data_IF_213599474269
#
_entry.id   IF_213599474269
#
_cell.length_a   1.000
_cell.length_b   1.000
_cell.length_c   1.000
_cell.angle_alpha   90.00
_cell.angle_beta   90.00
_cell.angle_gamma   90.00
#
_symmetry.space_group_name_H-M   'P 1'
#
loop_
_entity.id
_entity.type
_entity.pdbx_description
1 polymer ?
#
# COMPACT_ATOMS: atom_id res chain seq x y z
N UNK A 1 3.14 -12.58 2.25
CA UNK A 1 3.61 -11.68 3.30
C UNK A 1 3.49 -10.68 3.46
N UNK A 2 2.71 -9.78 2.71
CA UNK A 2 2.31 -8.50 3.36
C UNK A 2 0.64 -8.76 3.53
N UNK A 3 0.33 -9.17 3.23
CA UNK A 3 -1.33 -9.40 3.88
C UNK A 3 -1.27 -10.23 4.52
N UNK A 4 -0.23 -11.14 5.18
CA UNK A 4 -0.26 -11.68 6.36
C UNK A 4 0.41 -10.86 7.45
N UNK A 5 1.23 -9.52 6.95
CA UNK A 5 1.52 -8.75 8.05
C UNK A 5 0.58 -7.82 8.49
N UNK A 6 -0.25 -7.59 7.68
CA UNK A 6 -1.38 -6.16 8.03
C UNK A 6 -2.51 -7.54 8.96
N UNK A 7 -2.80 -8.66 8.05
CA UNK A 7 -3.73 -9.77 9.44
C UNK A 7 -2.97 -9.87 10.77
N UNK A 8 -2.19 -10.03 10.70
CA UNK A 8 -0.88 -10.15 12.31
C UNK A 8 -0.89 -8.72 13.03
N UNK A 9 -1.06 -7.67 12.51
CA UNK A 9 -1.15 -6.42 13.06
C UNK A 9 -2.57 -5.78 13.16
N UNK A 10 -3.76 -6.18 13.23
CA UNK A 10 -5.32 -5.97 13.30
C UNK A 10 -5.82 -4.93 12.42
N UNK A 11 -4.94 -5.20 10.50
CA UNK A 11 -5.86 -4.86 9.92
C UNK A 11 -6.81 -5.70 9.34
N UNK A 12 -7.60 -5.53 8.33
CA UNK A 12 -9.23 -5.84 8.04
C UNK A 12 -8.83 -5.20 6.53
N UNK A 13 -8.64 -6.70 5.98
CA UNK A 13 -8.47 -6.32 4.49
C UNK A 13 -9.76 -5.95 4.09
N UNK A 14 -9.78 -5.31 3.38
CA UNK A 14 -10.81 -5.07 2.37
C UNK A 14 -11.11 -5.58 0.78
N UNK A 15 -10.09 -5.25 -0.02
CA UNK A 15 -9.46 -5.63 -1.07
C UNK A 15 -8.37 -6.08 -1.52
N UNK A 16 -7.79 -6.97 -1.82
CA UNK A 16 -6.48 -6.86 -2.82
C UNK A 16 -6.88 -7.17 -4.37
N UNK A 17 -5.99 -6.20 -4.72
CA UNK A 17 -5.55 -6.02 -6.00
C UNK A 17 -6.68 -5.77 -6.93
N UNK A 18 -7.37 -4.37 -6.19
CA UNK A 18 -8.71 -4.60 -7.05
C UNK A 18 -7.74 -3.50 -8.15
N UNK A 19 -8.73 -4.14 -9.07
CA UNK A 19 -9.09 -2.96 -10.60
C UNK A 19 -10.29 -2.42 -10.92
N UNK A 20 -10.16 -1.46 -11.75
CA UNK A 20 -11.13 -0.49 -12.09
C UNK A 20 -10.36 -0.07 -13.41
N UNK A 21 -10.70 -0.16 -14.72
CA UNK A 21 -9.70 0.27 -15.91
C UNK A 21 -8.57 0.35 -16.03
N UNK A 22 -7.80 1.39 -15.73
CA UNK A 22 -6.32 1.37 -15.43
C UNK A 22 -5.45 1.23 -14.03
N UNK A 23 -6.69 1.76 -12.98
CA UNK A 23 -6.55 2.06 -11.81
C UNK A 23 -6.56 0.82 -10.80
N UNK A 24 -5.46 0.78 -10.27
CA UNK A 24 -5.23 -0.50 -9.43
C UNK A 24 -5.04 -0.19 -8.08
N UNK A 25 -4.77 -0.74 -7.02
CA UNK A 25 -4.69 -1.04 -5.69
C UNK A 25 -4.24 -1.87 -5.11
N UNK A 26 -3.15 -2.21 -4.66
CA UNK A 26 -2.40 -3.15 -4.19
C UNK A 26 -2.81 -3.82 -3.22
N UNK A 27 -3.41 -3.31 -2.25
CA UNK A 27 -4.22 -3.65 -0.16
C UNK A 27 -4.88 -2.27 -0.14
N UNK A 28 -6.22 -2.52 -0.44
CA UNK A 28 -7.31 -1.84 0.81
C UNK A 28 -7.35 -2.27 2.00
N UNK A 29 -7.07 -1.99 3.28
CA UNK A 29 -7.95 -2.04 4.33
C UNK A 29 -7.74 -1.19 5.29
N UNK A 30 -8.83 -1.51 6.91
CA UNK A 30 -9.31 -0.94 7.58
C UNK A 30 -8.17 -0.98 8.79
N UNK A 31 -8.08 -0.09 9.56
CA UNK A 31 -8.25 -0.34 10.92
C UNK A 31 -8.07 1.20 11.59
N UNK A 32 -8.77 0.70 13.11
CA UNK A 32 -8.81 1.96 13.92
C UNK A 32 -9.81 3.32 13.52
N UNK A 33 -10.64 3.03 12.42
CA UNK A 33 -11.24 4.09 11.46
C UNK A 33 -10.33 4.86 10.68
N UNK A 34 -9.53 4.20 10.37
CA UNK A 34 -8.69 4.68 8.82
C UNK A 34 -9.01 3.88 8.08
N UNK A 35 -9.23 4.62 6.85
CA UNK A 35 -8.94 3.16 5.44
C UNK A 35 -7.57 3.64 4.82
N UNK A 36 -6.40 2.31 4.57
CA UNK A 36 -5.35 1.81 3.89
C UNK A 36 -5.21 2.00 3.14
N UNK A 37 -4.11 3.00 1.84
CA UNK A 37 -4.51 2.46 0.83
C UNK A 37 -2.65 2.09 0.86
N UNK A 38 -2.58 0.75 0.69
CA UNK A 38 -0.82 0.75 1.38
C UNK A 38 -0.67 -0.21 -0.52
N UNK A 39 0.59 0.28 -0.45
CA UNK A 39 1.42 -0.20 -1.97
C UNK A 39 2.60 -1.11 -1.60
N UNK A 40 2.33 -1.93 -2.16
CA UNK A 40 3.13 -3.59 -2.06
C UNK A 40 4.77 -3.41 -3.06
N UNK A 41 5.99 -3.37 -2.67
CA UNK A 41 7.04 -3.42 -3.11
C UNK A 41 8.04 -4.28 -2.80
N UNK A 42 7.92 -5.35 -3.80
CA UNK A 42 9.14 -6.50 -3.28
C UNK A 42 10.54 -6.47 -3.82
N UNK A 43 11.24 -6.24 -2.93
CA UNK A 43 12.34 -6.29 -3.54
C UNK A 43 13.92 -6.97 -3.02
N UNK A 44 14.59 -7.32 -3.28
CA UNK A 44 15.88 -8.09 -2.92
C UNK A 44 16.52 -7.23 -1.68
N UNK A 45 17.34 -7.58 -0.77
CA UNK A 45 17.93 -7.12 -0.07
C UNK A 45 19.13 -6.68 -0.33
N UNK A 46 19.91 -7.25 -0.87
CA UNK A 46 20.97 -6.65 -1.89
C UNK A 46 20.62 -5.04 -2.74
N UNK A 47 19.66 -4.69 -2.86
CA UNK A 47 19.03 -3.91 -4.18
C UNK A 47 19.10 -2.15 -3.31
N UNK A 48 19.95 -1.90 -4.40
CA UNK A 48 20.78 -0.48 -4.33
C UNK A 48 19.59 0.48 -3.90
N UNK A 49 18.44 0.63 -4.05
CA UNK A 49 17.73 2.01 -4.01
C UNK A 49 16.78 1.29 -3.23
N UNK A 50 16.47 2.15 -1.56
CA UNK A 50 15.24 2.00 -0.75
C UNK A 50 14.51 1.79 -1.17
N UNK A 51 13.18 0.99 -0.61
CA UNK A 51 11.83 0.77 -1.19
C UNK A 51 11.17 2.16 -1.72
N UNK A 52 11.21 3.08 -0.29
CA UNK A 52 10.44 4.17 -0.25
C UNK A 52 10.59 5.08 -1.33
N UNK A 53 11.69 4.94 -2.17
CA UNK A 53 12.17 5.67 -3.06
C UNK A 53 11.61 5.27 -4.54
N UNK A 54 10.92 4.37 -4.28
CA UNK A 54 10.56 3.58 -5.49
C UNK A 54 9.42 4.07 -5.91
N UNK A 55 8.89 5.33 -5.23
CA UNK A 55 7.01 6.04 -5.53
C UNK A 55 7.75 7.65 -5.58
N UNK A 56 7.48 7.39 -7.69
CA UNK A 56 7.95 8.77 -7.76
C UNK A 56 6.89 9.59 -7.69
N UNK A 57 6.85 10.77 -8.70
CA UNK A 57 5.37 11.72 -8.54
C UNK A 57 4.45 11.24 -9.72
N UNK A 58 5.38 10.24 -10.79
CA UNK A 58 3.74 9.76 -12.09
C UNK A 58 3.35 8.62 -10.79
N UNK A 59 3.74 7.66 -10.19
CA UNK A 59 3.18 6.49 -9.41
C UNK A 59 2.34 7.26 -8.17
N UNK A 60 2.83 8.24 -7.76
CA UNK A 60 1.84 8.76 -6.29
C UNK A 60 0.83 9.38 -7.00
N UNK A 61 0.65 10.12 -8.10
CA UNK A 61 -0.61 10.26 -8.94
C UNK A 61 -1.54 9.48 -9.14
N UNK A 62 -1.07 8.29 -9.98
CA UNK A 62 -1.51 6.99 -10.15
C UNK A 62 -2.56 6.70 -8.85
N UNK A 63 -1.87 6.20 -7.97
CA UNK A 63 -2.07 5.99 -6.21
C UNK A 63 -3.50 6.68 -6.00
N UNK A 64 -3.44 8.05 -6.06
CA UNK A 64 -4.20 9.47 -5.72
C UNK A 64 -5.78 9.03 -6.86
N UNK A 65 -5.54 8.82 -7.71
CA UNK A 65 -7.14 8.77 -8.96
C UNK A 65 -7.32 7.21 -8.86
N UNK A 66 -6.31 6.43 -8.42
CA UNK A 66 -7.40 5.37 -7.92
C UNK A 66 -7.76 4.55 -7.06
N UNK A 67 -7.60 5.48 -5.98
CA UNK A 67 -7.67 5.88 -4.67
C UNK A 67 -9.12 6.73 -4.42
N UNK A 68 -9.44 7.56 -5.31
CA UNK A 68 -10.44 8.13 -5.40
C UNK A 68 -11.75 7.29 -6.52
N UNK A 69 -11.18 6.78 -7.30
CA UNK A 69 -12.09 5.78 -7.90
C UNK A 69 -12.22 4.94 -7.08
N UNK A 70 -11.99 4.01 -6.39
CA UNK A 70 -12.38 3.49 -5.26
C UNK A 70 -13.04 4.32 -3.89
N UNK A 71 -12.98 4.99 -3.68
CA UNK A 71 -14.06 5.79 -2.83
C UNK A 71 -15.73 6.29 -3.24
N UNK A 72 -15.17 6.06 -4.94
CA UNK A 72 -16.66 6.84 -5.38
C UNK A 72 -17.72 5.02 -5.47
N UNK A 73 -17.09 4.29 -5.84
CA UNK A 73 -17.71 3.07 -5.53
C UNK A 73 -17.81 2.49 -4.07
N UNK A 74 -17.06 2.93 -3.28
CA UNK A 74 -16.81 2.21 -2.07
C UNK A 74 -16.52 3.59 -1.06
N UNK A 75 -17.70 4.60 -0.94
CA UNK A 75 -17.56 5.51 0.24
C UNK A 75 -17.14 5.12 1.96
N UNK A 76 -15.94 5.98 2.31
CA UNK A 76 -15.97 5.66 3.65
C UNK A 76 -15.94 7.11 4.61
N UNK A 77 -16.33 7.14 5.84
CA UNK A 77 -17.02 8.47 6.42
C UNK A 77 -15.46 8.00 7.76
N UNK A 78 -14.46 8.42 7.09
CA UNK A 78 -12.86 8.52 8.04
C UNK A 78 -12.47 8.91 7.66
N UNK A 79 -10.80 8.45 7.90
CA UNK A 79 -9.55 9.57 7.28
C UNK A 79 -8.90 8.26 6.54
N UNK A 80 -8.53 8.80 5.77
CA UNK A 80 -7.62 7.86 4.75
C UNK A 80 -6.58 7.85 4.59
N UNK A 81 -5.39 7.07 4.34
CA UNK A 81 -3.84 7.01 4.58
C UNK A 81 -3.47 6.44 3.60
N UNK A 82 -2.28 6.90 3.11
CA UNK A 82 -1.31 6.05 2.10
C UNK A 82 -0.31 5.40 2.72
N UNK A 83 -0.08 4.14 2.63
CA UNK A 83 0.79 3.51 3.36
C UNK A 83 2.16 2.74 1.88
N UNK A 84 3.04 2.53 2.15
CA UNK A 84 4.21 1.39 1.58
C UNK A 84 4.40 0.48 2.63
N UNK A 85 3.92 -1.40 1.63
CA UNK A 85 4.60 -2.26 2.66
C UNK A 85 5.92 -2.27 1.64
N UNK A 86 7.21 -2.51 2.03
CA UNK A 86 8.39 -3.12 1.15
C UNK A 86 9.12 -4.51 2.08
N UNK A 87 8.70 -5.58 0.93
CA UNK A 87 9.22 -6.86 1.18
C UNK A 87 10.40 -7.00 0.84
N UNK A 88 11.32 -7.47 1.75
CA UNK A 88 12.87 -7.55 1.41
C UNK A 88 13.18 -9.34 1.60
N UNK A 89 13.78 -9.79 0.10
CA UNK A 89 13.66 -10.81 0.06
C UNK A 89 15.55 -11.27 -0.06
N UNK A 90 15.73 -12.15 0.71
CA UNK A 90 17.02 -12.92 0.69
C UNK A 90 17.34 -14.18 -0.32
N UNK A 91 18.26 -14.18 -0.76
CA UNK A 91 18.23 -15.95 -1.12
C UNK A 91 18.28 -16.89 -0.41
N UNK A 92 18.43 -16.92 0.78
CA UNK A 92 18.01 -17.99 1.81
C UNK A 92 17.39 -16.95 3.20
N UNK A 93 16.26 -17.67 3.82
CA UNK A 93 15.89 -17.34 4.92
C UNK A 93 14.45 -16.35 4.73
N UNK A 94 13.89 -15.57 5.87
CA UNK A 94 12.46 -15.21 5.91
C UNK A 94 12.72 -14.11 5.03
N UNK A 95 11.67 -13.51 4.00
CA UNK A 95 11.35 -12.35 3.84
C UNK A 95 11.12 -10.95 5.22
N UNK A 96 12.06 -10.31 5.01
CA UNK A 96 11.27 -9.14 5.70
C UNK A 96 10.67 -8.10 5.49
N UNK A 97 9.40 -7.89 5.91
CA UNK A 97 8.06 -6.68 5.87
C UNK A 97 8.28 -5.35 6.44
N UNK A 98 8.97 -4.53 6.04
CA UNK A 98 8.36 -2.90 6.71
C UNK A 98 7.70 -1.98 5.96
N UNK A 99 6.62 -1.90 6.87
CA UNK A 99 5.54 -1.15 7.01
C UNK A 99 5.87 0.26 7.27
N UNK A 100 5.81 1.21 6.10
CA UNK A 100 5.97 2.82 6.09
C UNK A 100 4.48 3.10 5.80
N UNK A 101 4.76 4.13 7.27
CA UNK A 101 3.08 4.76 7.65
C UNK A 101 3.48 6.36 6.60
N UNK A 102 2.16 6.32 6.17
CA UNK A 102 2.39 7.66 5.40
C UNK A 102 2.94 8.28 4.70
N UNK A 103 3.56 7.06 3.73
CA UNK A 103 4.73 7.19 3.04
C UNK A 103 4.65 8.02 1.58
N UNK A 104 3.46 8.64 1.60
CA UNK A 104 3.05 9.76 0.43
C UNK A 104 1.98 10.95 0.87
N UNK A 105 2.63 11.75 0.61
CA UNK A 105 2.22 13.12 1.05
C UNK A 105 1.23 13.43 0.37
N UNK A 106 0.27 13.89 0.63
CA UNK A 106 -1.60 13.58 -0.56
C UNK A 106 -1.77 15.15 -0.18
N UNK A 107 -1.44 16.15 -1.21
CA UNK A 107 -1.73 17.47 -1.23
C UNK A 107 -3.47 17.24 -2.22
N UNK A 108 -4.46 17.18 -1.77
CA UNK A 108 -6.02 16.94 -1.97
C UNK A 108 -6.22 18.37 -2.97
#
# INVERSE_FOLDING_TARGET
AAARWLLDHGFTLLHRNWRQGHYELDIVAARKGTLHFIEVKTRRRDGLTPPEQALDSHKRRALVRAANAYLTENPFAGEVQFDLIAVETAPAGTPEVRYIEDAIELHW
#
